data_IF_733756830823
#
_entry.id   IF_733756830823
#
_cell.length_a   1.000
_cell.length_b   1.000
_cell.length_c   1.000
_cell.angle_alpha   90.00
_cell.angle_beta   90.00
_cell.angle_gamma   90.00
#
_symmetry.space_group_name_H-M   'P 1'
#
loop_
_entity.id
_entity.type
_entity.pdbx_description
1 polymer ?
#
# COMPACT_ATOMS: atom_id res chain seq x y z
N UNK A 1 4.84 -16.25 -6.58
CA UNK A 1 4.67 -15.15 -7.64
C UNK A 1 3.35 -15.13 -7.72
N UNK A 2 2.09 -14.86 -6.78
CA UNK A 2 1.19 -15.30 -7.05
C UNK A 2 0.29 -13.83 -6.87
N UNK A 3 1.09 -13.24 -5.92
CA UNK A 3 0.21 -11.75 -5.33
C UNK A 3 0.00 -10.76 -6.66
N UNK A 4 0.64 -10.54 -7.63
CA UNK A 4 0.56 -9.37 -8.14
C UNK A 4 -0.65 -9.29 -9.04
N UNK A 5 -1.29 -10.47 -9.54
CA UNK A 5 -1.92 -10.91 -10.45
C UNK A 5 -3.25 -10.75 -10.00
N UNK A 6 -3.52 -10.83 -8.60
CA UNK A 6 -4.62 -10.64 -7.74
C UNK A 6 -5.10 -9.19 -8.19
N UNK A 7 -3.96 -8.12 -7.69
CA UNK A 7 -4.32 -6.96 -7.44
C UNK A 7 -5.35 -6.05 -8.73
N UNK A 8 -4.60 -6.60 -10.15
CA UNK A 8 -5.07 -5.95 -11.18
C UNK A 8 -6.63 -6.81 -11.61
N UNK A 9 -7.10 -7.42 -10.82
CA UNK A 9 -8.55 -7.94 -10.71
C UNK A 9 -9.31 -7.71 -9.65
N UNK A 10 -8.78 -6.38 -8.79
CA UNK A 10 -9.57 -5.68 -7.61
C UNK A 10 -10.33 -4.64 -8.62
N UNK A 11 -11.48 -4.50 -7.63
CA UNK A 11 -12.32 -3.89 -8.01
C UNK A 11 -12.16 -2.25 -6.67
N UNK A 12 -11.63 -0.96 -7.08
CA UNK A 12 -11.81 -0.33 -6.07
C UNK A 12 -12.89 0.48 -5.57
N UNK A 13 -13.15 0.39 -4.31
CA UNK A 13 -14.42 0.94 -4.15
C UNK A 13 -14.23 1.70 -3.07
N UNK A 14 -15.64 2.68 -2.40
CA UNK A 14 -15.68 3.24 -2.22
C UNK A 14 -15.28 3.14 -0.01
N UNK A 15 -14.56 3.87 0.27
CA UNK A 15 -14.39 3.90 1.82
C UNK A 15 -13.01 2.55 2.59
N UNK A 16 -12.90 2.06 3.58
CA UNK A 16 -11.80 1.31 3.79
C UNK A 16 -12.95 -0.03 4.26
N UNK A 17 -11.67 -0.97 4.01
CA UNK A 17 -12.39 -2.38 3.93
C UNK A 17 -11.80 -3.31 4.79
N UNK A 18 -12.39 -4.39 5.98
CA UNK A 18 -11.40 -4.98 7.25
C UNK A 18 -10.89 -5.59 5.90
N UNK A 19 -11.41 -6.24 5.28
CA UNK A 19 -10.62 -7.54 3.88
C UNK A 19 -10.78 -7.08 2.42
N UNK A 20 -10.08 -7.61 1.39
CA UNK A 20 -10.87 -7.55 0.07
C UNK A 20 -12.03 -9.24 0.06
N UNK A 21 -13.08 -8.10 0.37
CA UNK A 21 -14.07 -9.39 0.66
C UNK A 21 -14.72 -10.14 -0.65
N UNK A 22 -15.55 -11.19 -0.81
CA UNK A 22 -15.70 -12.07 -2.24
C UNK A 22 -15.95 -11.25 -3.05
N UNK A 23 -16.11 -9.66 -2.91
CA UNK A 23 -16.84 -9.19 -3.93
C UNK A 23 -14.86 -8.24 -4.60
N UNK A 24 -14.18 -8.41 -3.67
CA UNK A 24 -12.21 -8.03 -4.13
C UNK A 24 -12.68 -6.74 -4.40
N UNK A 25 -13.59 -5.70 -2.90
CA UNK A 25 -13.41 -4.25 -3.18
C UNK A 25 -12.48 -4.33 -1.93
N UNK A 26 -11.32 -3.18 -2.35
CA UNK A 26 -10.35 -2.66 -1.11
C UNK A 26 -10.21 -1.11 -2.00
N UNK A 27 -9.97 0.27 -0.86
CA UNK A 27 -9.73 1.18 -1.60
C UNK A 27 -8.27 1.94 -2.50
N UNK A 28 -7.98 3.01 -2.46
CA UNK A 28 -7.07 2.93 -3.67
C UNK A 28 -5.61 2.79 -2.59
N UNK A 29 -5.71 2.94 -1.40
CA UNK A 29 -4.88 3.53 -0.34
C UNK A 29 -4.43 1.68 0.32
N UNK A 30 -5.35 0.81 0.42
CA UNK A 30 -5.13 -0.58 0.54
C UNK A 30 -4.57 -1.71 -0.62
N UNK A 31 -5.10 -1.05 -1.95
CA UNK A 31 -4.62 -1.76 -3.00
C UNK A 31 -3.09 -1.40 -2.99
N UNK A 32 -2.48 -0.47 -2.74
CA UNK A 32 -1.52 0.36 -2.63
C UNK A 32 -0.14 -0.43 -1.99
N UNK A 33 -0.77 -0.70 -0.41
CA UNK A 33 -0.05 -1.31 0.47
C UNK A 33 0.00 -2.86 0.01
N UNK A 34 -0.66 -3.72 -0.37
CA UNK A 34 -0.45 -4.84 -1.18
C UNK A 34 0.56 -4.79 -2.34
N UNK A 35 -0.01 -3.95 -3.76
CA UNK A 35 1.55 -3.55 -4.58
C UNK A 35 2.34 -2.71 -3.99
N UNK A 36 2.67 -2.69 -3.20
CA UNK A 36 3.78 -2.30 -2.33
C UNK A 36 4.67 -3.39 -1.27
N UNK A 37 3.96 -4.55 -1.08
CA UNK A 37 4.33 -5.68 -0.58
C UNK A 37 4.20 -5.97 1.04
N UNK A 38 3.31 -4.53 1.20
CA UNK A 38 2.90 -5.18 2.97
C UNK A 38 1.66 -5.89 3.02
N UNK A 39 1.52 -6.52 4.00
CA UNK A 39 0.28 -7.23 4.62
C UNK A 39 -0.81 -6.12 4.22
N UNK A 40 -1.72 -6.76 3.94
CA UNK A 40 -3.68 -6.16 3.71
C UNK A 40 -3.76 -5.58 5.10
N UNK A 41 -4.03 -4.05 5.27
CA UNK A 41 -5.10 -4.10 6.41
C UNK A 41 -5.91 -2.91 5.90
N UNK A 42 -6.94 -2.61 7.01
CA UNK A 42 -7.81 -1.30 6.65
C UNK A 42 -7.16 0.04 6.66
N UNK A 43 -7.34 1.22 5.89
CA UNK A 43 -6.47 2.34 5.49
C UNK A 43 -7.79 3.13 5.92
N UNK A 44 -8.06 3.71 6.82
CA UNK A 44 -9.13 4.65 7.41
C UNK A 44 -8.38 5.89 7.51
N UNK A 45 -7.03 6.29 7.32
CA UNK A 45 -6.16 7.66 7.49
C UNK A 45 -5.29 7.55 6.99
N UNK A 46 -4.37 8.61 6.25
CA UNK A 46 -3.78 8.89 6.08
C UNK A 46 -2.04 8.07 6.52
N UNK A 47 -2.88 8.77 8.15
CA UNK A 47 -1.62 8.16 9.32
C UNK A 47 -1.37 6.86 8.95
N UNK A 48 -2.41 5.86 8.26
CA UNK A 48 -2.46 4.54 8.82
C UNK A 48 -1.13 4.15 8.01
N UNK A 49 -0.92 4.86 6.94
CA UNK A 49 -0.19 3.80 5.60
C UNK A 49 1.57 3.98 6.39
N UNK A 50 2.38 3.00 5.98
CA UNK A 50 3.68 3.07 5.94
C UNK A 50 4.43 4.64 5.43
N UNK A 51 5.80 4.63 5.76
CA UNK A 51 6.58 5.64 6.06
C UNK A 51 7.19 5.98 4.63
N UNK A 52 6.86 5.22 3.83
CA UNK A 52 7.21 5.28 2.56
C UNK A 52 6.13 5.69 1.52
N UNK A 53 5.06 5.42 2.13
CA UNK A 53 3.76 6.46 0.96
C UNK A 53 3.71 8.01 0.88
N UNK A 54 3.35 9.41 0.10
CA UNK A 54 3.50 10.38 0.32
C UNK A 54 2.28 10.81 1.12
N UNK A 55 2.01 11.25 1.94
CA UNK A 55 0.58 11.32 3.16
C UNK A 55 0.30 12.45 1.86
N UNK A 56 0.93 13.76 1.25
CA UNK A 56 -0.29 14.11 0.65
C UNK A 56 -0.80 13.99 -0.57
N UNK A 57 0.13 12.82 -1.16
CA UNK A 57 -0.46 12.49 -2.39
C UNK A 57 -1.62 11.02 -1.86
N UNK A 58 -0.86 10.33 -0.74
CA UNK A 58 -2.48 9.22 -0.38
C UNK A 58 -3.82 9.98 -0.45
N UNK A 59 -3.51 11.59 0.54
CA UNK A 59 -4.49 12.18 1.25
C UNK A 59 -5.65 11.98 -0.18
N UNK A 60 -4.89 12.69 -0.93
CA UNK A 60 -5.70 12.87 -2.12
C UNK A 60 -6.31 12.15 -3.14
N UNK A 61 -5.10 10.46 -3.19
CA UNK A 61 -5.98 9.76 -3.48
C UNK A 61 -7.20 9.03 -2.71
N UNK A 62 -7.08 8.92 -1.16
CA UNK A 62 -8.54 8.72 -0.63
C UNK A 62 -9.86 9.77 -1.10
N UNK A 63 -9.53 10.66 -0.95
CA UNK A 63 -10.47 11.90 -1.23
C UNK A 63 -11.10 11.68 -2.76
N UNK A 64 -10.02 10.97 -3.76
CA UNK A 64 -10.81 11.12 -4.80
C UNK A 64 -11.08 9.50 -5.20
N UNK A 65 -11.07 8.15 -4.48
CA UNK A 65 -11.12 7.62 -4.32
C UNK A 65 -13.07 7.32 -3.46
N UNK A 66 -13.50 8.02 -2.73
CA UNK A 66 -14.32 8.34 -1.78
C UNK A 66 -15.70 9.21 -3.06
N UNK A 67 -14.86 10.39 -3.41
CA UNK A 67 -16.15 11.30 -4.20
C UNK A 67 -16.29 11.00 -5.59
N UNK A 68 -15.32 9.49 -5.96
CA UNK A 68 -15.59 9.27 -7.74
C UNK A 68 -16.89 8.46 -7.24
N UNK A 69 -17.19 8.43 -8.47
CA UNK A 69 -18.43 7.22 -9.07
C UNK A 69 -17.92 5.66 -9.42
N UNK A 70 -18.42 4.57 -9.28
CA UNK A 70 -18.13 3.69 -9.63
C UNK A 70 -16.84 3.15 -10.88
N UNK A 71 -16.78 3.88 -11.78
CA UNK A 71 -16.23 3.68 -13.37
C UNK A 71 -15.31 5.10 -13.11
N UNK A 72 -15.55 5.78 -12.83
CA UNK A 72 -14.54 6.64 -12.27
C UNK A 72 -13.47 6.27 -11.10
N UNK A 73 -14.03 5.48 -10.76
CA UNK A 73 -12.71 5.21 -9.30
C UNK A 73 -11.95 3.67 -9.91
N UNK A 74 -12.39 3.28 -11.07
CA UNK A 74 -11.44 2.30 -11.71
C UNK A 74 -9.98 3.31 -12.42
N UNK A 75 -10.56 4.34 -12.76
CA UNK A 75 -9.61 4.93 -13.06
C UNK A 75 -8.19 5.56 -12.71
N UNK A 76 -8.24 5.82 -11.13
CA UNK A 76 -7.27 5.17 -10.02
C UNK A 76 -6.41 3.81 -10.11
N UNK A 77 -6.77 2.99 -10.64
CA UNK A 77 -5.95 2.01 -10.70
C UNK A 77 -4.47 1.85 -10.81
N UNK A 78 -4.15 2.51 -12.02
CA UNK A 78 -3.20 2.99 -12.35
C UNK A 78 -1.85 3.63 -11.85
N UNK A 79 -2.62 4.48 -10.30
CA UNK A 79 -1.65 5.01 -9.74
C UNK A 79 -0.98 4.24 -8.35
N UNK A 80 -2.37 3.12 -8.02
CA UNK A 80 -1.83 2.12 -7.19
C UNK A 80 -0.42 1.80 -6.46
N UNK A 81 0.58 2.10 -7.69
CA UNK A 81 1.93 1.14 -7.95
C UNK A 81 2.72 2.35 -7.46
N UNK A 82 2.21 3.77 -7.51
CA UNK A 82 3.26 5.03 -7.84
C UNK A 82 2.43 5.77 -6.17
N UNK A 83 1.79 5.26 -5.03
CA UNK A 83 1.31 5.82 -3.91
C UNK A 83 2.41 6.02 -3.28
N UNK A 84 3.69 4.77 -3.59
CA UNK A 84 5.27 4.65 -2.64
C UNK A 84 5.52 5.64 -3.24
N UNK A 85 5.85 6.68 -2.34
CA UNK A 85 6.57 7.63 -3.46
C UNK A 85 6.97 8.73 -2.58
N UNK A 86 7.24 8.49 -1.23
CA UNK A 86 7.53 9.08 0.12
C UNK A 86 8.45 9.90 -0.37
N UNK A 87 8.93 11.37 -0.24
CA UNK A 87 10.55 11.78 -0.60
C UNK A 87 10.59 12.82 0.96
N UNK A 88 11.55 13.59 0.71
CA UNK A 88 12.27 14.75 1.87
C UNK A 88 11.10 15.29 2.24
N UNK A 89 11.28 15.98 3.57
CA UNK A 89 9.88 16.72 3.83
C UNK A 89 9.76 18.02 2.83
N UNK A 90 10.69 18.85 2.57
CA UNK A 90 10.66 19.64 1.56
C UNK A 90 9.67 19.68 0.32
N UNK A 91 9.92 18.38 -0.49
CA UNK A 91 9.76 18.02 -1.43
C UNK A 91 7.91 17.44 -0.54
N UNK A 92 7.63 17.23 -0.09
CA UNK A 92 6.14 16.62 0.56
C UNK A 92 5.64 17.89 0.88
N UNK A 93 6.45 18.85 1.20
CA UNK A 93 5.46 19.68 1.14
C UNK A 93 5.13 20.83 0.20
N UNK A 94 5.80 20.49 -0.74
CA UNK A 94 5.24 20.99 -1.95
C UNK A 94 4.54 20.29 -3.05
N UNK A 95 4.60 18.95 -2.64
CA UNK A 95 3.48 18.56 -2.64
C UNK A 95 2.03 18.69 -2.66
N UNK A 96 1.89 19.26 -1.44
CA UNK A 96 1.12 19.79 -0.41
C UNK A 96 0.08 21.08 -0.04
N UNK A 97 1.71 21.32 -0.77
CA UNK A 97 0.77 23.05 -1.75
C UNK A 97 0.54 23.13 -2.78
N UNK A 98 1.11 22.21 -3.65
CA UNK A 98 0.63 22.31 -5.02
C UNK A 98 -0.85 21.32 -4.99
N UNK A 99 -1.00 20.64 -4.16
CA UNK A 99 -2.21 19.85 -4.28
C UNK A 99 -3.02 21.01 -3.84
N UNK A 100 -3.06 21.69 -2.59
CA UNK A 100 -4.05 22.48 -1.54
C UNK A 100 -4.44 23.74 -2.59
N UNK A 101 -3.80 23.98 -3.31
CA UNK A 101 -3.50 25.27 -4.40
C UNK A 101 -4.45 25.07 -5.31
N UNK A 102 -4.61 23.25 -5.84
CA UNK A 102 -5.64 23.14 -6.92
C UNK A 102 -7.02 22.77 -6.29
N UNK A 103 -6.99 22.58 -4.90
CA UNK A 103 -8.17 21.49 -4.11
C UNK A 103 -8.41 22.76 -3.80
N UNK A 104 -8.82 23.77 -3.35
CA UNK A 104 -9.04 24.97 -2.49
C UNK A 104 -10.62 25.37 -2.58
N UNK A 105 -11.23 25.01 -3.70
CA UNK A 105 -12.69 25.00 -3.62
C UNK A 105 -13.11 23.60 -4.42
N UNK A 106 -14.16 23.83 -5.33
CA UNK A 106 -14.81 22.28 -5.53
C UNK A 106 -14.47 21.84 -6.34
N UNK A 107 -13.77 20.44 -6.31
CA UNK A 107 -13.00 20.05 -7.41
C UNK A 107 -13.79 19.09 -8.11
N UNK A 108 -13.79 18.83 -9.56
CA UNK A 108 -14.14 17.71 -10.44
C UNK A 108 -13.47 16.47 -10.17
N UNK A 109 -14.01 15.50 -10.44
CA UNK A 109 -12.82 14.29 -10.17
C UNK A 109 -11.67 13.92 -11.13
N UNK A 110 -11.94 14.64 -12.49
CA UNK A 110 -11.04 14.67 -13.39
C UNK A 110 -9.75 15.65 -12.96
N UNK A 111 -10.66 17.24 -12.78
CA UNK A 111 -9.39 18.20 -12.00
C UNK A 111 -8.39 17.28 -10.89
N UNK A 112 -9.38 16.82 -10.07
CA UNK A 112 -8.49 15.87 -8.72
C UNK A 112 -7.38 14.97 -9.79
N UNK A 113 -7.82 14.10 -10.46
CA UNK A 113 -6.68 13.03 -11.12
C UNK A 113 -5.68 14.01 -11.80
N UNK A 114 -6.16 14.85 -12.14
CA UNK A 114 -5.08 15.73 -12.76
C UNK A 114 -4.14 16.59 -12.08
N UNK A 115 -4.56 16.70 -10.78
CA UNK A 115 -3.66 17.40 -9.77
C UNK A 115 -3.56 16.59 -9.11
N UNK A 116 -2.86 14.84 -8.77
CA UNK A 116 -2.80 13.62 -8.64
C UNK A 116 -1.39 13.27 -9.24
N UNK A 117 -1.72 13.51 -10.70
CA UNK A 117 -0.80 12.95 -11.92
C UNK A 117 0.24 14.27 -11.59
N UNK A 118 0.12 15.69 -11.47
CA UNK A 118 1.28 16.80 -11.45
C UNK A 118 1.52 16.95 -10.49
N UNK A 119 0.76 16.20 -9.24
CA UNK A 119 1.82 15.98 -6.94
C UNK A 119 2.92 15.04 -7.38
N UNK A 120 2.05 13.93 -7.99
CA UNK A 120 3.22 12.21 -8.35
C UNK A 120 4.46 13.33 -9.45
N UNK A 121 4.56 14.22 -10.12
CA UNK A 121 5.46 14.53 -10.72
C UNK A 121 6.45 15.00 -10.26
N UNK A 122 6.13 15.66 -8.94
CA UNK A 122 6.57 16.31 -7.69
C UNK A 122 7.78 15.67 -7.16
N UNK A 123 9.08 15.60 -7.30
CA UNK A 123 10.66 15.09 -6.43
C UNK A 123 10.65 13.91 -7.41
N UNK A 124 11.53 13.31 -7.22
CA UNK A 124 12.76 12.13 -7.45
C UNK A 124 11.55 10.79 -8.36
N UNK A 125 10.02 11.07 -8.49
CA UNK A 125 9.68 10.26 -9.26
C UNK A 125 9.67 10.84 -11.30
N UNK A 126 9.46 12.32 -10.82
CA UNK A 126 9.86 12.52 -12.10
C UNK A 126 10.79 12.27 -12.80
N UNK A 127 12.07 11.60 -12.43
CA UNK A 127 13.08 11.03 -13.19
C UNK A 127 12.74 10.34 -13.33
N UNK A 128 12.97 9.87 -14.75
CA UNK A 128 13.01 8.26 -15.07
C UNK A 128 13.80 7.48 -14.75
N UNK A 129 13.91 6.59 -13.83
CA UNK A 129 14.87 5.67 -13.22
C UNK A 129 16.06 5.11 -14.51
N UNK A 130 16.86 5.30 -14.42
CA UNK A 130 17.87 4.68 -15.00
C UNK A 130 17.59 3.28 -15.22
N UNK A 131 17.48 2.37 -16.00
CA UNK A 131 17.86 0.93 -15.83
C UNK A 131 18.40 0.01 -14.71
N UNK A 132 19.36 0.71 -14.89
CA UNK A 132 20.82 0.13 -13.33
C UNK A 132 20.43 0.50 -11.93
N UNK A 133 19.39 1.69 -11.66
CA UNK A 133 19.49 2.06 -10.66
C UNK A 133 17.72 1.39 -10.61
N UNK A 134 17.05 1.38 -11.39
CA UNK A 134 15.92 0.26 -11.03
C UNK A 134 16.27 -1.29 -10.66
N UNK A 135 17.63 -1.95 -11.32
CA UNK A 135 18.09 -2.83 -10.66
C UNK A 135 18.58 -3.36 -9.42
N UNK A 136 19.61 -2.14 -9.17
CA UNK A 136 19.86 -1.78 -8.17
C UNK A 136 18.74 -2.12 -6.73
N UNK A 137 17.78 -1.28 -6.95
CA UNK A 137 16.58 -1.28 -6.24
C UNK A 137 15.54 -2.62 -5.85
N UNK A 138 15.56 -3.16 -7.20
CA UNK A 138 15.01 -4.71 -6.97
C UNK A 138 15.75 -5.68 -6.34
N UNK A 139 17.34 -4.97 -6.70
CA UNK A 139 18.31 -6.19 -5.72
C UNK A 139 18.26 -5.93 -4.26
N UNK A 140 18.03 -4.79 -4.01
CA UNK A 140 17.73 -4.32 -2.56
C UNK A 140 16.18 -5.11 -1.61
N UNK A 141 15.70 -5.20 -2.66
CA UNK A 141 14.42 -5.05 -2.25
C UNK A 141 14.51 -6.66 -2.11
N UNK A 142 15.12 -7.61 -3.01
CA UNK A 142 15.21 -8.91 -3.03
C UNK A 142 15.74 -9.49 -2.16
N UNK A 143 17.28 -8.85 -1.73
CA UNK A 143 18.01 -9.12 -0.28
C UNK A 143 17.19 -8.90 1.03
N UNK A 144 16.37 -7.92 1.13
CA UNK A 144 15.46 -7.43 2.33
C UNK A 144 14.66 -8.75 2.51
N UNK A 145 13.56 -9.36 1.54
CA UNK A 145 12.72 -10.34 1.24
C UNK A 145 13.48 -11.30 1.95
N UNK A 146 14.99 -12.04 1.35
CA UNK A 146 15.33 -13.19 1.08
C UNK A 146 16.14 -13.15 2.88
N UNK A 147 16.87 -11.97 3.54
CA UNK A 147 16.97 -11.91 5.17
C UNK A 147 15.85 -12.14 5.93
N UNK A 148 15.02 -11.68 5.50
CA UNK A 148 13.36 -11.92 6.46
C UNK A 148 13.10 -13.35 6.53
N UNK A 149 13.53 -13.92 5.60
CA UNK A 149 13.07 -15.34 5.32
C UNK A 149 13.79 -16.62 6.19
N UNK A 150 14.76 -16.18 6.60
CA UNK A 150 15.84 -16.40 8.01
C UNK A 150 15.72 -16.50 8.96
N UNK A 151 13.92 -16.91 9.39
CA UNK A 151 13.77 -16.89 10.74
C UNK A 151 14.33 -18.68 11.12
N UNK A 152 15.47 -18.74 12.12
CA UNK A 152 15.53 -20.71 12.27
C UNK A 152 14.42 -21.14 12.92
N UNK A 153 13.53 -21.66 12.13
CA UNK A 153 12.37 -22.39 12.89
C UNK A 153 12.49 -23.80 12.96
N UNK A 154 13.38 -24.26 13.54
CA UNK A 154 13.82 -25.55 14.62
C UNK A 154 13.52 -25.08 16.19
N UNK A 155 13.42 -24.41 16.35
CA UNK A 155 13.41 -24.26 18.18
C UNK A 155 12.27 -23.81 18.56
N UNK A 156 11.25 -22.63 18.11
CA UNK A 156 10.39 -22.50 18.19
C UNK A 156 8.77 -23.54 18.32
N UNK A 157 8.79 -24.62 16.75
CA UNK A 157 8.64 -25.65 16.95
C UNK A 157 8.55 -26.35 17.61
N UNK A 158 9.68 -27.27 18.28
CA UNK A 158 10.18 -28.21 19.08
C UNK A 158 9.65 -27.65 20.89
N UNK A 159 9.21 -26.43 20.92
CA UNK A 159 8.99 -26.28 22.30
C UNK A 159 7.16 -26.21 22.17
N UNK A 160 6.83 -26.13 21.62
CA UNK A 160 5.14 -26.44 21.02
C UNK A 160 4.74 -27.84 21.05
N UNK A 161 5.37 -28.29 20.54
CA UNK A 161 5.97 -30.00 20.36
C UNK A 161 5.44 -30.17 21.85
N UNK A 162 6.66 -29.80 23.02
CA UNK A 162 7.04 -30.20 23.80
C UNK A 162 5.71 -30.35 25.00
N UNK A 163 5.32 -29.14 24.65
CA UNK A 163 3.78 -28.48 25.56
C UNK A 163 2.58 -28.97 25.29
N UNK A 164 2.58 -29.59 23.89
CA UNK A 164 1.37 -30.40 22.93
C UNK A 164 1.26 -31.16 23.89
N UNK A 165 2.51 -32.07 24.54
CA UNK A 165 2.47 -33.53 24.65
C UNK A 165 2.63 -33.63 25.86
N UNK A 166 3.19 -32.70 26.50
CA UNK A 166 2.85 -32.81 28.37
C UNK A 166 1.58 -32.23 28.77
N UNK A 167 0.81 -31.41 27.96
CA UNK A 167 -0.82 -31.40 28.58
C UNK A 167 -1.79 -32.95 28.39
N UNK A 168 -1.34 -34.09 27.18
CA UNK A 168 -2.31 -35.47 27.78
C UNK A 168 -1.61 -36.17 28.49
N UNK A 169 -0.80 -36.28 29.23
CA UNK A 169 -0.08 -36.81 30.43
C UNK A 169 -1.33 -36.86 31.36
N UNK A 170 -2.28 -36.10 31.50
CA UNK A 170 -2.48 -35.35 32.91
C UNK A 170 -4.09 -36.05 32.67
N UNK A 171 -4.44 -36.30 32.37
CA UNK A 171 -6.02 -37.03 31.84
C UNK A 171 -6.02 -38.11 32.26
N UNK A 172 -5.31 -39.30 31.94
CA UNK A 172 -5.76 -40.70 32.69
C UNK A 172 -5.42 -41.28 33.74
N UNK A 173 -5.16 -40.08 34.65
CA UNK A 173 -5.64 -40.32 36.31
C UNK A 173 -6.64 -39.87 37.20
N UNK A 174 -7.82 -40.56 37.04
CA UNK A 174 -8.79 -40.27 38.10
C UNK A 174 -10.24 -41.29 37.69
#
# INVERSE_FOLDING_TARGET
MDGFDHILNWKLKEGSHPFPGKDGGTCINEAALVAAGFEYRPVRRVEDMPQCFSRPICRLAMQLNDMANDAERQLLLPFVTRLACADTAPLERERAAYIGSRTAGRVTFEEGLKTLEGALAIGRQAEALAPEALRTRMDLVQGRASSATSVPDSAFFSKIKGWLLATKQTEEVN
#
